data_IF_038159423987
#
_entry.id   IF_038159423987
#
_cell.length_a   1.000
_cell.length_b   1.000
_cell.length_c   1.000
_cell.angle_alpha   90.00
_cell.angle_beta   90.00
_cell.angle_gamma   90.00
#
_symmetry.space_group_name_H-M   'P 1'
#
loop_
_entity.id
_entity.type
_entity.pdbx_description
1 polymer ?
#
# COMPACT_ATOMS: atom_id res chain seq x y z
N UNK A 1 57.30 -16.68 29.59
CA UNK A 1 56.08 -16.54 28.69
C UNK A 1 54.88 -16.58 29.59
N UNK A 2 54.36 -15.77 29.34
CA UNK A 2 52.60 -15.69 30.13
C UNK A 2 51.80 -15.68 29.16
N UNK A 3 50.45 -16.75 30.04
CA UNK A 3 49.54 -17.56 28.80
C UNK A 3 48.41 -16.28 29.55
N UNK A 4 48.50 -15.45 28.63
CA UNK A 4 47.27 -14.58 28.27
C UNK A 4 45.94 -15.32 28.16
N UNK A 5 44.90 -15.46 29.46
CA UNK A 5 43.56 -16.03 29.07
C UNK A 5 42.86 -15.22 28.37
N UNK A 6 42.46 -15.01 26.92
CA UNK A 6 41.65 -14.52 26.25
C UNK A 6 40.08 -14.84 27.03
N UNK A 7 39.59 -14.31 28.01
CA UNK A 7 38.08 -15.20 28.44
C UNK A 7 37.41 -14.12 27.35
N UNK A 8 36.63 -15.16 26.45
CA UNK A 8 35.99 -14.74 25.44
C UNK A 8 34.18 -14.79 26.67
N UNK A 9 34.18 -13.16 26.49
CA UNK A 9 32.83 -12.88 27.12
C UNK A 9 31.78 -12.89 25.74
N UNK A 10 30.97 -13.98 25.74
CA UNK A 10 30.48 -14.07 24.64
C UNK A 10 29.17 -13.98 25.53
N UNK A 11 28.60 -12.47 25.24
CA UNK A 11 27.41 -11.49 25.80
C UNK A 11 26.36 -12.18 24.78
N UNK A 12 25.84 -13.46 25.33
CA UNK A 12 24.28 -13.89 24.97
C UNK A 12 23.44 -12.64 25.01
N UNK A 13 23.42 -11.74 24.46
CA UNK A 13 22.46 -11.06 23.99
C UNK A 13 20.73 -12.00 23.57
N UNK A 14 20.40 -11.76 25.02
CA UNK A 14 19.41 -12.58 24.66
C UNK A 14 18.10 -11.75 24.30
N UNK A 15 18.09 -11.78 23.19
CA UNK A 15 16.89 -11.57 22.76
C UNK A 15 15.70 -12.17 23.57
N UNK A 16 15.19 -11.18 24.72
CA UNK A 16 14.14 -11.05 25.34
C UNK A 16 13.02 -10.34 24.45
N UNK A 17 12.04 -11.93 24.29
CA UNK A 17 11.14 -11.52 23.10
C UNK A 17 10.51 -10.58 23.92
N UNK A 18 10.29 -9.17 23.21
CA UNK A 18 9.27 -8.14 23.87
C UNK A 18 8.06 -8.32 23.57
N UNK A 19 7.27 -8.20 24.91
CA UNK A 19 5.75 -8.29 24.79
C UNK A 19 5.20 -7.55 24.01
N UNK A 20 4.06 -7.88 23.75
CA UNK A 20 3.40 -6.56 22.79
C UNK A 20 3.50 -5.30 23.33
N UNK A 21 3.42 -4.28 22.56
CA UNK A 21 3.06 -3.01 23.62
C UNK A 21 1.96 -2.51 22.73
N UNK A 22 0.69 -1.52 23.22
CA UNK A 22 0.03 -0.66 23.05
C UNK A 22 -0.08 0.76 22.90
N UNK A 23 0.60 1.16 22.05
CA UNK A 23 0.17 3.33 21.62
C UNK A 23 -0.78 3.65 21.11
N UNK A 24 -2.05 4.50 21.24
CA UNK A 24 -3.00 5.24 20.75
C UNK A 24 -4.02 3.94 20.63
N UNK A 25 -4.00 3.26 21.36
CA UNK A 25 -5.23 1.74 20.75
C UNK A 25 -4.38 0.96 19.81
N UNK A 26 -3.35 0.95 19.26
CA UNK A 26 -2.76 0.60 18.21
C UNK A 26 -1.93 -0.36 19.22
N UNK A 27 -1.99 -1.65 18.48
CA UNK A 27 -1.11 -3.05 19.12
C UNK A 27 0.31 -3.22 18.00
N UNK A 28 1.41 -3.25 18.83
CA UNK A 28 2.30 -3.38 17.93
C UNK A 28 2.95 -4.09 18.64
N UNK A 29 3.22 -5.61 17.62
CA UNK A 29 3.42 -7.29 18.13
C UNK A 29 4.84 -7.49 18.00
N UNK A 30 5.34 -8.31 18.63
CA UNK A 30 6.40 -8.83 19.44
C UNK A 30 7.53 -8.74 18.48
N UNK A 31 7.07 -8.78 17.01
CA UNK A 31 8.05 -8.99 16.10
C UNK A 31 8.68 -7.94 15.30
N UNK A 32 8.07 -6.70 16.03
CA UNK A 32 8.69 -5.52 15.39
C UNK A 32 9.67 -5.16 16.39
N UNK A 33 10.96 -4.45 15.57
CA UNK A 33 11.87 -4.37 16.73
C UNK A 33 11.88 -3.28 17.17
N UNK A 34 11.96 -3.08 18.77
CA UNK A 34 11.70 -1.75 19.92
C UNK A 34 11.83 -0.41 19.12
N UNK A 35 12.94 -0.29 18.03
CA UNK A 35 13.35 1.25 17.62
C UNK A 35 12.72 1.58 16.65
N UNK A 36 11.72 0.14 16.07
CA UNK A 36 10.62 0.63 14.76
C UNK A 36 9.74 1.05 15.60
N UNK A 37 9.25 0.41 16.70
CA UNK A 37 7.98 0.46 17.41
C UNK A 37 7.83 2.21 17.82
N UNK A 38 9.39 2.38 18.61
CA UNK A 38 9.42 3.74 19.03
C UNK A 38 9.32 4.89 18.14
N UNK A 39 10.17 4.67 17.16
CA UNK A 39 9.87 5.52 15.91
C UNK A 39 8.37 5.75 15.50
N UNK A 40 7.34 4.65 15.18
CA UNK A 40 6.34 4.68 14.90
C UNK A 40 5.23 5.40 15.90
N UNK A 41 5.40 5.36 17.18
CA UNK A 41 4.71 5.93 18.25
C UNK A 41 4.95 7.70 18.27
N UNK A 42 6.60 7.91 17.78
CA UNK A 42 6.80 9.40 17.76
C UNK A 42 6.25 10.02 16.24
N UNK A 43 6.05 9.08 15.17
CA UNK A 43 4.94 9.01 13.96
C UNK A 43 3.78 9.28 13.92
N UNK A 44 2.86 8.33 15.13
CA UNK A 44 1.78 8.83 15.19
C UNK A 44 1.60 9.93 16.43
N UNK A 45 2.27 10.05 17.34
CA UNK A 45 2.37 11.12 18.23
C UNK A 45 2.75 12.56 17.48
N UNK A 46 3.31 12.73 16.91
CA UNK A 46 3.12 13.85 15.56
C UNK A 46 2.17 14.24 14.99
N UNK A 47 1.72 12.78 14.63
CA UNK A 47 0.17 13.71 13.75
C UNK A 47 -0.24 13.97 14.60
N UNK A 48 -0.83 13.39 15.24
CA UNK A 48 -1.64 13.90 16.48
C UNK A 48 -1.53 15.35 17.41
N UNK A 49 -0.56 15.51 17.39
CA UNK A 49 0.15 16.68 18.54
C UNK A 49 0.19 18.04 17.60
N UNK A 50 0.82 17.66 16.59
CA UNK A 50 0.89 18.88 15.46
C UNK A 50 -0.63 19.61 14.51
N UNK A 51 -0.35 20.89 14.79
CA UNK A 51 -1.35 21.56 14.39
C UNK A 51 -1.60 21.59 12.59
N UNK A 52 -2.47 21.44 12.20
CA UNK A 52 -2.78 21.85 11.08
C UNK A 52 -3.39 22.84 10.37
N UNK A 53 -3.03 23.88 10.33
CA UNK A 53 -3.32 25.00 10.02
C UNK A 53 -3.74 25.23 7.96
N UNK A 54 -2.69 24.80 7.56
CA UNK A 54 -2.96 24.60 5.84
C UNK A 54 -3.37 23.10 5.70
N UNK A 55 -4.06 22.88 4.81
CA UNK A 55 -4.20 21.46 3.89
C UNK A 55 -4.47 21.74 2.65
N UNK A 56 -4.64 20.35 2.04
CA UNK A 56 -5.06 20.15 0.82
C UNK A 56 -6.12 19.88 0.67
N UNK A 57 -6.82 21.01 -0.83
CA UNK A 57 -7.97 20.69 -0.49
C UNK A 57 -9.05 19.53 -0.80
N UNK A 58 -8.44 18.85 -1.36
CA UNK A 58 -8.80 17.18 -1.43
C UNK A 58 -8.48 16.16 -1.00
N UNK A 59 -8.07 16.60 0.57
CA UNK A 59 -7.10 15.24 1.33
C UNK A 59 -8.75 15.14 2.75
N UNK A 60 -9.37 16.30 2.82
CA UNK A 60 -10.82 16.27 3.78
C UNK A 60 -12.08 15.38 2.64
N UNK A 61 -11.80 15.74 1.63
CA UNK A 61 -12.96 14.91 0.61
C UNK A 61 -12.12 13.42 0.33
N UNK A 62 -11.16 13.18 0.47
CA UNK A 62 -10.46 11.66 -0.23
C UNK A 62 -10.47 10.98 1.30
N UNK A 63 -10.11 11.57 1.93
CA UNK A 63 -9.96 10.88 3.59
C UNK A 63 -11.48 10.68 4.25
N UNK A 64 -12.50 11.45 3.47
CA UNK A 64 -14.01 12.04 4.32
C UNK A 64 -13.99 12.27 5.91
N UNK A 65 -13.15 12.94 5.93
CA UNK A 65 -13.18 14.09 7.30
C UNK A 65 -14.43 15.09 7.67
N UNK A 66 -14.49 15.12 8.63
CA UNK A 66 -15.25 16.36 8.84
C UNK A 66 -14.82 17.42 9.25
N UNK A 67 -12.88 17.16 9.97
CA UNK A 67 -11.96 18.17 10.30
C UNK A 67 -10.80 17.70 10.06
N UNK A 68 -9.82 18.35 8.97
CA UNK A 68 -8.72 18.01 8.90
C UNK A 68 -7.86 18.69 9.97
N UNK A 69 -7.80 17.79 11.59
CA UNK A 69 -6.80 18.53 12.28
C UNK A 69 -6.03 17.07 12.84
N UNK A 70 -5.22 16.98 14.05
CA UNK A 70 -4.79 15.92 14.56
C UNK A 70 -5.31 14.49 14.77
N UNK A 71 -6.29 14.93 15.91
CA UNK A 71 -7.47 14.12 16.33
C UNK A 71 -8.35 13.34 15.66
N UNK A 72 -8.35 13.95 14.27
CA UNK A 72 -9.36 13.84 13.30
C UNK A 72 -8.86 12.55 12.22
N UNK A 73 -7.52 13.05 11.86
CA UNK A 73 -6.66 12.01 11.31
C UNK A 73 -6.01 10.86 12.18
N UNK A 74 -5.74 10.87 12.88
CA UNK A 74 -5.28 10.00 13.74
C UNK A 74 -6.41 9.03 13.98
N UNK A 75 -8.10 9.59 13.94
CA UNK A 75 -8.99 8.88 14.64
C UNK A 75 -9.39 8.17 13.07
N UNK A 76 -8.96 8.62 11.91
CA UNK A 76 -9.08 7.64 10.51
C UNK A 76 -7.86 6.82 10.63
N UNK A 77 -6.89 6.90 10.79
CA UNK A 77 -5.91 5.68 10.58
C UNK A 77 -6.45 4.45 12.05
N UNK A 78 -6.25 5.31 13.37
CA UNK A 78 -7.18 4.18 13.70
C UNK A 78 -7.96 3.55 13.44
N UNK A 79 -9.16 3.83 12.87
CA UNK A 79 -10.34 3.03 12.13
C UNK A 79 -9.93 2.02 11.65
N UNK A 80 -8.57 2.30 10.77
CA UNK A 80 -8.29 0.95 9.29
C UNK A 80 -6.91 0.53 9.71
N UNK A 81 -6.03 0.63 10.89
CA UNK A 81 -4.64 0.21 11.88
C UNK A 81 -4.95 -0.05 13.27
N UNK A 82 -5.18 -0.89 13.43
CA UNK A 82 -5.30 -1.66 14.49
C UNK A 82 -4.08 -2.56 15.09
N UNK A 83 -3.56 -3.43 13.95
CA UNK A 83 -1.99 -4.11 14.55
C UNK A 83 -1.14 -3.83 13.22
N UNK A 84 0.08 -3.77 14.27
CA UNK A 84 1.16 -3.26 13.46
C UNK A 84 1.97 -4.63 13.39
N UNK A 85 2.55 -5.35 12.47
CA UNK A 85 3.53 -6.48 12.64
C UNK A 85 4.63 -6.48 12.03
N UNK A 86 5.86 -6.65 12.68
CA UNK A 86 7.05 -6.32 11.84
C UNK A 86 7.57 -7.79 10.48
N UNK A 87 8.18 -7.54 9.83
CA UNK A 87 9.06 -7.75 8.77
C UNK A 87 9.28 -9.40 8.94
N UNK A 88 9.47 -10.02 10.17
CA UNK A 88 9.99 -11.04 10.44
C UNK A 88 8.91 -11.80 10.87
N UNK A 89 7.32 -11.47 11.07
CA UNK A 89 6.17 -12.19 11.14
C UNK A 89 5.75 -12.94 9.78
N UNK A 90 6.05 -14.36 10.02
CA UNK A 90 5.27 -15.47 9.08
C UNK A 90 3.88 -15.18 8.99
N UNK A 91 2.85 -14.57 7.81
CA UNK A 91 1.95 -14.46 7.93
C UNK A 91 1.41 -16.11 7.54
N UNK A 92 1.60 -17.10 7.29
CA UNK A 92 1.55 -18.67 6.88
C UNK A 92 2.05 -19.81 8.28
N UNK A 93 1.55 -20.89 7.66
CA UNK A 93 1.66 -21.94 8.21
C UNK A 93 0.81 -22.19 9.81
N UNK A 94 1.47 -21.49 10.80
CA UNK A 94 0.74 -21.78 12.10
C UNK A 94 0.10 -20.92 12.66
N UNK A 95 0.11 -19.31 11.77
CA UNK A 95 -0.03 -18.10 12.14
C UNK A 95 -1.52 -17.82 11.40
N UNK A 96 -1.59 -18.60 10.79
CA UNK A 96 -2.88 -17.95 9.39
C UNK A 96 -3.85 -19.08 10.49
N UNK A 97 -4.91 -18.65 10.79
CA UNK A 97 -6.20 -19.38 11.03
C UNK A 97 -7.79 -19.12 10.72
N UNK A 98 -7.95 -20.60 10.14
CA UNK A 98 -9.16 -20.15 9.48
C UNK A 98 -10.30 -20.91 9.70
N UNK A 99 -11.51 -20.35 9.28
CA UNK A 99 -12.82 -20.57 9.98
C UNK A 99 -13.72 -20.71 9.05
N UNK A 100 -14.59 -22.08 9.13
CA UNK A 100 -15.61 -22.04 7.75
C UNK A 100 -17.12 -21.62 8.28
N UNK A 101 -17.94 -21.55 7.65
CA UNK A 101 -19.15 -21.17 7.86
C UNK A 101 -19.64 -19.57 7.77
N UNK A 102 -18.74 -19.22 7.36
CA UNK A 102 -18.97 -17.70 6.97
C UNK A 102 -19.24 -17.03 6.10
N UNK A 103 -20.10 -15.95 6.26
CA UNK A 103 -20.96 -15.51 5.19
C UNK A 103 -20.79 -14.22 5.22
N UNK A 104 -19.54 -14.18 4.02
CA UNK A 104 -19.30 -12.83 3.31
C UNK A 104 -20.28 -12.34 2.47
N UNK A 105 -20.45 -11.04 2.51
CA UNK A 105 -21.47 -9.90 1.31
C UNK A 105 -21.46 -10.74 0.36
N UNK A 106 -22.77 -10.63 -0.76
CA UNK A 106 -22.76 -11.05 -1.72
C UNK A 106 -22.36 -10.97 -2.98
N UNK A 107 -21.60 -9.20 -2.73
CA UNK A 107 -20.87 -8.45 -3.74
C UNK A 107 -19.60 -9.28 -4.45
N UNK A 108 -19.48 -9.16 -5.83
CA UNK A 108 -18.43 -9.68 -6.52
C UNK A 108 -16.84 -9.50 -6.28
N UNK A 109 -16.12 -10.03 -6.35
CA UNK A 109 -14.62 -9.55 -5.91
C UNK A 109 -14.40 -8.73 -7.59
N UNK A 110 -13.02 -7.83 -7.44
CA UNK A 110 -12.61 -7.63 -8.45
C UNK A 110 -12.02 -8.65 -9.39
N UNK A 111 -11.92 -8.71 -10.89
CA UNK A 111 -11.52 -9.86 -12.15
C UNK A 111 -10.12 -9.98 -11.73
N UNK A 112 -9.05 -8.78 -11.00
CA UNK A 112 -7.72 -8.87 -11.20
C UNK A 112 -7.29 -9.75 -9.87
N UNK A 113 -8.31 -9.77 -8.96
CA UNK A 113 -7.57 -10.81 -7.59
C UNK A 113 -8.13 -12.66 -7.77
N UNK A 114 -9.52 -12.49 -8.87
CA UNK A 114 -9.49 -14.00 -9.05
C UNK A 114 -8.33 -14.32 -9.96
N UNK A 115 -7.54 -14.04 -10.32
CA UNK A 115 -6.49 -14.85 -11.52
C UNK A 115 -4.84 -14.50 -11.02
N UNK A 116 -4.47 -13.18 -10.06
CA UNK A 116 -2.78 -13.48 -9.58
C UNK A 116 -2.65 -13.68 -8.65
N UNK A 117 -1.29 -14.02 -8.69
CA UNK A 117 -0.65 -14.11 -7.76
C UNK A 117 0.70 -12.81 -7.95
N UNK A 118 1.17 -11.66 -7.41
CA UNK A 118 1.50 -10.71 -7.67
C UNK A 118 2.83 -11.31 -6.85
N UNK A 119 4.06 -11.81 -7.45
CA UNK A 119 5.13 -11.58 -7.21
C UNK A 119 6.28 -10.20 -6.92
N UNK A 120 5.93 -9.27 -5.76
CA UNK A 120 6.98 -8.24 -5.63
C UNK A 120 8.57 -8.94 -5.51
N UNK A 121 9.11 -8.49 -5.92
CA UNK A 121 10.53 -9.14 -5.96
C UNK A 121 11.31 -7.52 -5.73
N UNK A 122 10.98 -6.98 -4.42
CA UNK A 122 11.29 -5.15 -3.67
C UNK A 122 11.07 -5.64 -2.24
N UNK A 123 12.00 -4.61 -1.67
CA UNK A 123 12.32 -4.27 -0.13
C UNK A 123 11.05 -4.04 -0.08
N UNK A 124 9.90 -5.03 0.98
CA UNK A 124 8.87 -4.64 1.90
C UNK A 124 9.02 -3.13 2.44
N UNK A 125 7.85 -2.16 2.13
CA UNK A 125 7.91 -0.69 3.21
C UNK A 125 6.85 -1.36 4.02
N UNK A 126 5.34 -1.07 3.45
CA UNK A 126 4.27 -1.70 3.92
C UNK A 126 3.42 -2.83 3.56
N UNK A 127 2.58 -3.30 3.83
CA UNK A 127 1.67 -3.98 3.46
C UNK A 127 0.15 -4.16 4.26
N UNK A 128 -0.88 -4.24 4.13
CA UNK A 128 -2.24 -4.49 4.45
C UNK A 128 -2.63 -5.93 4.37
N UNK A 129 -2.35 -6.94 5.00
CA UNK A 129 -2.75 -7.82 5.03
C UNK A 129 -3.83 -8.40 5.44
N UNK A 130 -4.94 -7.01 6.27
CA UNK A 130 -6.19 -7.73 6.70
C UNK A 130 -7.20 -7.64 5.53
N UNK A 131 -6.67 -6.57 4.50
CA UNK A 131 -7.30 -6.92 2.53
C UNK A 131 -7.06 -8.01 2.17
N UNK A 132 -5.97 -8.81 2.08
CA UNK A 132 -5.52 -9.96 1.28
C UNK A 132 -6.64 -10.99 2.20
N UNK A 133 -6.24 -10.76 3.23
CA UNK A 133 -6.92 -12.09 4.31
C UNK A 133 -8.60 -12.23 3.88
N UNK A 134 -8.51 -10.78 3.89
CA UNK A 134 -10.37 -10.95 3.72
C UNK A 134 -10.81 -10.94 2.08
N UNK A 135 -10.05 -11.03 1.07
CA UNK A 135 -10.01 -11.01 -0.23
C UNK A 135 -9.95 -12.36 -0.39
N UNK A 136 -8.92 -13.25 -0.10
CA UNK A 136 -8.58 -14.95 -0.36
C UNK A 136 -9.52 -15.61 0.11
N UNK A 137 -10.53 -15.10 2.01
CA UNK A 137 -11.37 -15.96 2.85
C UNK A 137 -12.74 -15.63 1.95
N UNK A 138 -12.88 -14.61 1.27
CA UNK A 138 -14.21 -14.76 0.63
C UNK A 138 -13.68 -15.20 -0.60
N UNK A 139 -12.84 -15.20 -1.40
CA UNK A 139 -12.73 -16.44 -2.77
C UNK A 139 -12.63 -17.94 -2.02
N UNK A 140 -12.30 -18.07 -0.91
CA UNK A 140 -12.15 -19.26 -0.50
C UNK A 140 -13.30 -19.89 0.45
N UNK A 141 -14.56 -18.77 0.52
CA UNK A 141 -15.36 -18.79 1.28
C UNK A 141 -15.13 -19.83 2.58
N UNK A 142 -13.64 -18.88 2.99
CA UNK A 142 -13.70 -19.43 4.78
C UNK A 142 -13.26 -18.23 5.15
N UNK A 143 -13.52 -17.74 6.43
CA UNK A 143 -13.35 -16.92 7.13
C UNK A 143 -11.73 -16.55 7.63
N UNK A 144 -11.03 -15.78 7.06
CA UNK A 144 -9.45 -16.38 7.57
C UNK A 144 -9.04 -14.91 8.66
N UNK A 145 -7.64 -15.44 9.18
CA UNK A 145 -7.63 -14.65 10.12
C UNK A 145 -6.02 -14.86 10.75
N UNK A 146 -5.30 -13.89 12.02
CA UNK A 146 -3.82 -14.44 11.88
C UNK A 146 -3.59 -14.79 13.72
N UNK A 147 -3.01 -15.48 14.34
CA UNK A 147 -2.53 -15.20 15.31
C UNK A 147 -1.86 -14.81 15.87
N UNK A 148 -1.80 -13.61 17.07
CA UNK A 148 -1.19 -12.37 17.29
C UNK A 148 -0.70 -13.00 18.61
N UNK A 149 -0.05 -11.70 19.41
CA UNK A 149 0.49 -11.84 21.37
C UNK A 149 -0.62 -12.27 21.92
N UNK A 150 -2.05 -11.24 21.31
CA UNK A 150 -2.54 -10.95 22.40
C UNK A 150 -4.30 -11.59 22.02
N UNK A 151 -3.87 -12.74 20.79
CA UNK A 151 -5.22 -13.67 20.80
C UNK A 151 -5.41 -14.04 18.73
N UNK A 152 -6.23 -14.13 18.72
CA UNK A 152 -6.91 -14.03 17.22
C UNK A 152 -7.72 -13.43 16.33
N UNK A 153 -7.02 -12.90 15.60
CA UNK A 153 -7.98 -11.32 14.91
C UNK A 153 -8.36 -11.83 13.54
N UNK A 154 -9.54 -12.01 13.22
CA UNK A 154 -10.28 -12.41 11.95
C UNK A 154 -10.02 -11.01 11.28
N UNK A 155 -10.27 -11.57 9.85
CA UNK A 155 -10.59 -10.50 8.70
C UNK A 155 -11.64 -10.86 8.24
N UNK A 156 -12.81 -10.35 9.04
CA UNK A 156 -14.20 -9.95 8.90
C UNK A 156 -14.49 -8.92 7.48
N UNK A 157 -13.70 -7.68 7.82
CA UNK A 157 -13.61 -6.86 6.55
C UNK A 157 -12.15 -6.65 6.27
N UNK A 158 -11.55 -5.94 5.16
CA UNK A 158 -10.75 -4.98 4.85
C UNK A 158 -9.61 -4.36 6.52
N UNK A 159 -11.48 -3.58 6.72
CA UNK A 159 -10.64 -2.64 7.67
C UNK A 159 -10.53 -3.36 9.32
N UNK A 160 -10.11 -4.76 9.12
CA UNK A 160 -9.23 -5.16 10.53
C UNK A 160 -8.12 -4.64 11.00
N UNK A 161 -8.07 -4.35 9.88
CA UNK A 161 -6.49 -3.52 9.79
C UNK A 161 -5.21 -3.56 10.36
N UNK A 162 -5.04 -4.80 10.31
CA UNK A 162 -3.75 -5.68 10.37
C UNK A 162 -2.59 -5.20 9.18
N UNK A 163 -1.69 -4.54 9.67
CA UNK A 163 -0.68 -4.27 8.42
C UNK A 163 0.63 -4.70 9.08
N UNK A 164 1.63 -5.05 8.06
CA UNK A 164 2.44 -5.55 8.39
C UNK A 164 4.07 -4.42 7.92
N UNK A 165 5.08 -4.64 8.45
CA UNK A 165 5.87 -3.45 8.44
C UNK A 165 7.19 -4.00 7.64
N UNK A 166 7.49 -3.34 6.56
CA UNK A 166 9.21 -3.77 6.59
C UNK A 166 10.08 -3.03 6.77
N UNK A 167 11.00 -3.55 6.85
CA UNK A 167 12.71 -3.04 6.85
C UNK A 167 13.07 -1.25 5.60
N UNK A 168 12.09 -1.89 4.85
CA UNK A 168 12.35 -0.11 3.84
C UNK A 168 11.40 0.78 4.27
N UNK A 169 10.87 0.74 5.17
CA UNK A 169 10.11 1.93 6.03
C UNK A 169 11.36 2.86 6.67
N UNK A 170 12.23 1.94 6.85
CA UNK A 170 13.30 2.45 7.98
C UNK A 170 14.77 2.64 7.10
N UNK A 171 14.95 1.66 5.99
CA UNK A 171 16.05 1.98 5.58
C UNK A 171 16.71 2.99 5.01
N UNK A 172 18.12 3.32 5.52
CA UNK A 172 18.57 4.68 5.31
C UNK A 172 18.88 5.26 4.17
N UNK A 173 18.72 4.70 3.11
CA UNK A 173 18.87 4.84 1.73
C UNK A 173 17.51 5.19 1.24
N UNK A 174 16.03 4.96 1.75
CA UNK A 174 14.48 5.29 1.15
C UNK A 174 14.34 6.61 2.18
N UNK A 175 15.13 6.82 3.00
CA UNK A 175 14.61 8.31 4.17
C UNK A 175 15.07 9.34 3.27
N UNK A 176 14.15 10.64 3.72
CA UNK A 176 14.03 10.95 2.64
C UNK A 176 15.66 12.48 3.50
N UNK A 177 15.64 12.21 4.90
CA UNK A 177 16.25 12.82 5.38
C UNK A 177 17.53 11.51 6.51
N UNK A 178 18.42 11.74 6.81
CA UNK A 178 19.98 10.80 7.20
C UNK A 178 19.42 10.89 8.84
N UNK A 179 18.67 11.82 9.44
CA UNK A 179 18.26 11.93 10.41
C UNK A 179 16.91 11.01 10.61
N UNK A 180 17.22 9.91 11.38
CA UNK A 180 15.78 8.63 11.14
C UNK A 180 14.37 9.34 11.84
N UNK A 181 15.10 10.54 12.39
CA UNK A 181 13.35 10.93 13.29
C UNK A 181 13.06 12.05 12.92
N UNK A 182 13.72 12.28 12.36
CA UNK A 182 13.42 13.88 11.17
C UNK A 182 12.04 14.40 10.76
N UNK A 183 11.20 15.33 11.20
CA UNK A 183 10.09 15.57 10.88
C UNK A 183 9.66 15.33 9.14
N UNK A 184 10.71 15.20 8.63
CA UNK A 184 10.48 14.77 6.95
C UNK A 184 10.62 13.39 6.66
N UNK A 185 10.94 12.90 7.26
CA UNK A 185 10.87 11.03 7.54
C UNK A 185 9.52 10.60 7.75
N UNK A 186 9.24 11.09 8.92
CA UNK A 186 7.93 10.98 10.13
C UNK A 186 6.81 11.55 8.73
N UNK A 187 6.58 12.65 7.56
CA UNK A 187 5.67 12.66 6.88
C UNK A 187 5.70 11.79 6.01
N UNK A 188 6.87 11.01 5.38
CA UNK A 188 7.17 10.32 4.46
C UNK A 188 6.50 8.75 5.06
N UNK A 189 7.01 8.43 6.50
CA UNK A 189 6.15 6.78 7.16
C UNK A 189 4.79 7.35 7.25
N UNK A 190 4.08 8.54 7.35
CA UNK A 190 2.86 8.63 7.88
C UNK A 190 1.75 8.32 6.32
N UNK A 191 2.45 9.28 5.22
CA UNK A 191 1.80 8.95 4.04
C UNK A 191 2.05 7.48 4.01
N UNK A 192 2.76 6.92 3.72
CA UNK A 192 2.57 5.22 3.70
C UNK A 192 1.77 4.51 4.40
N UNK A 193 1.54 4.67 5.97
CA UNK A 193 0.54 4.69 6.89
C UNK A 193 -0.98 4.77 6.35
N UNK A 194 -0.79 6.14 5.55
CA UNK A 194 -2.67 6.61 5.11
C UNK A 194 -2.64 5.85 3.66
N UNK A 195 -1.44 5.55 3.03
CA UNK A 195 -1.87 4.63 1.82
C UNK A 195 -2.10 3.22 2.29
N UNK A 196 -1.42 2.33 3.10
CA UNK A 196 -1.77 1.31 3.32
C UNK A 196 -3.23 0.91 4.36
N UNK A 197 -3.61 2.04 5.25
CA UNK A 197 -4.87 2.39 5.77
C UNK A 197 -6.12 2.44 4.45
N UNK A 198 -5.43 2.87 3.40
CA UNK A 198 -7.01 2.76 2.00
C UNK A 198 -7.04 1.59 1.73
N UNK A 199 -5.94 0.95 2.17
CA UNK A 199 -6.38 -0.67 1.22
C UNK A 199 -7.34 -1.24 2.57
N UNK A 200 -7.54 -1.02 3.77
CA UNK A 200 -8.86 -1.43 4.79
C UNK A 200 -10.24 -0.52 4.14
N UNK A 201 -10.61 0.05 3.03
CA UNK A 201 -11.52 0.54 2.43
C UNK A 201 -11.89 -0.08 1.26
N UNK A 202 -13.39 0.17 0.62
CA UNK A 202 -13.81 0.47 -0.87
C UNK A 202 -14.70 -1.26 -0.64
N UNK A 203 -15.44 -1.25 -1.73
CA UNK A 203 -16.66 -2.32 -2.15
C UNK A 203 -16.64 -2.70 -3.46
N UNK A 204 -16.94 -4.10 -3.40
CA UNK A 204 -16.80 -4.87 -4.96
C UNK A 204 -15.66 -4.49 -5.35
N UNK A 205 -15.96 -4.39 -6.19
CA UNK A 205 -14.85 -3.91 -7.71
C UNK A 205 -13.71 -3.59 -7.02
N UNK A 206 -13.53 -2.42 -6.43
CA UNK A 206 -12.44 -1.61 -5.59
C UNK A 206 -12.48 -2.11 -4.45
N UNK A 207 -12.32 -3.20 -3.49
CA UNK A 207 -12.80 -3.59 -2.26
C UNK A 207 -10.69 -3.81 -2.21
N UNK A 208 -10.59 -3.23 -0.87
CA UNK A 208 -9.24 -2.99 -0.27
C UNK A 208 -8.52 -2.13 -0.95
N UNK A 209 -8.92 -1.47 -2.34
CA UNK A 209 -8.25 -0.86 -3.61
C UNK A 209 -7.09 -1.02 -4.04
N UNK A 210 -7.17 -2.77 -4.44
CA UNK A 210 -6.31 -3.42 -4.67
C UNK A 210 -5.14 -2.55 -6.16
N UNK A 211 -4.19 -2.84 -5.76
CA UNK A 211 -3.17 -2.22 -7.27
C UNK A 211 -3.24 -3.13 -8.45
N UNK A 212 -3.52 -2.35 -9.97
CA UNK A 212 -3.22 -3.41 -10.87
C UNK A 212 -1.92 -2.96 -11.30
N UNK A 213 -1.55 -4.08 -12.32
CA UNK A 213 -0.46 -3.35 -13.55
C UNK A 213 -0.47 -2.33 -14.06
N UNK A 214 0.91 -1.64 -14.02
CA UNK A 214 1.26 -0.46 -14.79
C UNK A 214 0.95 -0.62 -16.11
N UNK A 215 0.73 0.36 -16.69
CA UNK A 215 0.68 0.38 -18.44
C UNK A 215 2.05 0.12 -18.77
N UNK A 216 2.06 -0.14 -19.69
CA UNK A 216 3.28 -0.10 -21.13
C UNK A 216 3.64 1.46 -20.86
N UNK A 217 4.80 1.54 -21.10
CA UNK A 217 5.76 2.67 -21.18
C UNK A 217 5.54 3.64 -19.56
N UNK A 218 4.79 2.81 -18.61
CA UNK A 218 5.23 3.31 -17.01
C UNK A 218 6.65 2.79 -16.49
N UNK A 219 7.37 3.98 -15.71
CA UNK A 219 8.68 3.17 -15.32
C UNK A 219 8.35 1.98 -14.15
N UNK A 220 6.91 1.50 -13.99
CA UNK A 220 6.99 0.24 -13.02
C UNK A 220 6.09 -0.61 -13.86
N UNK A 221 5.88 -0.80 -15.32
CA UNK A 221 5.47 -1.35 -16.01
C UNK A 221 5.32 -2.78 -15.94
N UNK A 222 4.46 -3.39 -16.11
CA UNK A 222 3.95 -4.52 -15.53
C UNK A 222 3.69 -5.01 -14.47
N UNK A 223 4.14 -4.37 -13.15
CA UNK A 223 4.56 -4.41 -11.99
C UNK A 223 2.54 -4.04 -11.45
N UNK A 224 2.10 -4.74 -10.24
CA UNK A 224 0.88 -4.00 -9.15
C UNK A 224 1.61 -3.37 -8.59
N UNK A 225 1.88 -1.87 -9.06
CA UNK A 225 2.20 -0.88 -8.06
C UNK A 225 1.73 0.17 -8.93
N UNK A 226 0.32 0.66 -9.40
CA UNK A 226 -0.27 1.19 -9.63
C UNK A 226 -2.29 1.15 -9.85
N UNK A 227 -2.94 2.36 -9.60
CA UNK A 227 -4.43 2.35 -9.28
C UNK A 227 -5.10 2.66 -10.26
N UNK A 228 -6.52 2.04 -10.48
CA UNK A 228 -7.02 3.04 -11.48
C UNK A 228 -8.08 3.79 -11.13
N UNK A 229 -7.79 4.20 -9.68
CA UNK A 229 -8.69 5.66 -8.98
C UNK A 229 -8.74 6.39 -8.53
N UNK A 230 -8.79 7.62 -9.07
CA UNK A 230 -8.86 8.86 -8.66
C UNK A 230 -8.93 8.86 -6.78
N UNK A 231 -9.16 8.14 -6.31
CA UNK A 231 -9.63 8.30 -4.88
C UNK A 231 -8.58 6.91 -3.98
N UNK A 232 -7.63 6.22 -4.86
CA UNK A 232 -7.10 5.05 -4.34
C UNK A 232 -5.87 5.64 -3.41
N UNK A 233 -5.51 4.70 -2.45
CA UNK A 233 -4.20 4.38 -1.97
C UNK A 233 -2.90 5.59 -2.16
N UNK A 234 -2.90 5.35 -3.59
CA UNK A 234 -1.64 6.50 -3.53
C UNK A 234 -2.24 7.77 -3.83
N UNK A 235 -3.14 8.13 -4.50
CA UNK A 235 -3.59 9.56 -4.23
C UNK A 235 -3.99 10.19 -2.78
N UNK A 236 -4.33 9.10 -1.48
CA UNK A 236 -4.44 9.30 -0.28
C UNK A 236 -2.99 9.75 0.09
N UNK A 237 -2.16 8.88 -0.04
CA UNK A 237 -0.30 9.15 0.22
C UNK A 237 -0.40 10.26 -0.11
N UNK A 238 -0.69 10.93 -1.11
CA UNK A 238 -0.19 12.12 -2.21
C UNK A 238 -0.57 13.47 -1.45
N UNK A 239 -2.11 13.19 -1.33
CA UNK A 239 -2.86 14.06 -0.70
C UNK A 239 -2.42 14.74 0.66
N UNK A 240 -2.69 13.17 1.33
CA UNK A 240 -1.95 13.05 3.07
C UNK A 240 -0.54 14.13 3.42
N UNK A 241 0.32 13.36 2.69
CA UNK A 241 1.64 13.97 2.56
C UNK A 241 2.04 15.24 2.50
N UNK A 242 1.24 16.01 0.99
CA UNK A 242 0.95 17.16 1.01
C UNK A 242 0.58 17.87 2.31
N UNK A 243 -0.42 17.92 3.16
CA UNK A 243 -1.11 17.89 4.05
C UNK A 243 -0.20 18.26 5.24
N UNK A 244 0.75 17.22 5.37
CA UNK A 244 1.32 17.56 6.71
C UNK A 244 2.82 18.26 5.90
N UNK A 245 3.01 18.54 4.47
CA UNK A 245 4.44 19.28 4.27
C UNK A 245 3.84 20.95 4.37
N UNK A 246 2.64 20.93 4.30
CA UNK A 246 2.19 22.49 3.77
C UNK A 246 2.85 23.11 5.60
N UNK A 247 2.53 21.78 6.61
CA UNK A 247 2.49 22.39 8.01
C UNK A 247 4.16 22.09 8.42
N UNK A 248 4.92 21.49 7.95
CA UNK A 248 6.25 21.22 8.08
C UNK A 248 6.61 22.66 8.72
N UNK A 249 7.33 22.24 10.13
CA UNK A 249 7.89 23.13 10.26
C UNK A 249 9.82 23.30 10.45
N UNK A 250 10.22 22.01 10.25
CA UNK A 250 11.42 21.81 10.38
C UNK A 250 12.25 20.85 9.53
N UNK A 251 11.02 21.07 7.75
CA UNK A 251 11.91 20.31 6.97
C UNK A 251 12.70 21.53 5.81
N UNK A 252 14.08 20.87 5.40
CA UNK A 252 14.40 21.89 4.80
C UNK A 252 14.06 21.78 3.41
N UNK A 253 14.67 22.73 2.74
CA UNK A 253 14.52 22.85 1.05
C UNK A 253 14.80 21.86 0.22
N UNK A 254 15.62 20.82 0.50
CA UNK A 254 16.27 19.78 0.25
C UNK A 254 14.92 18.72 0.63
N UNK A 255 14.68 18.21 2.27
CA UNK A 255 13.64 17.50 2.57
C UNK A 255 12.40 18.27 1.65
N UNK A 256 11.79 18.87 1.44
CA UNK A 256 10.67 19.60 0.60
C UNK A 256 10.36 18.65 -0.71
N UNK A 257 11.64 19.30 -1.36
CA UNK A 257 12.25 18.49 -2.56
C UNK A 257 11.46 17.22 -3.19
N UNK A 258 12.30 16.60 -1.78
CA UNK A 258 12.27 15.12 -2.25
C UNK A 258 11.02 14.29 -1.39
N UNK A 259 9.97 15.09 -0.66
CA UNK A 259 8.92 15.09 -0.13
C UNK A 259 7.88 15.45 -1.44
N UNK A 260 8.17 16.22 -2.46
CA UNK A 260 7.14 16.75 -3.48
C UNK A 260 7.56 15.64 -4.40
N UNK A 261 8.92 15.04 -5.12
CA UNK A 261 8.86 14.17 -5.59
C UNK A 261 8.11 13.01 -4.87
N UNK A 262 8.22 12.44 -4.05
CA UNK A 262 7.48 11.09 -3.22
C UNK A 262 5.73 11.72 -3.73
N UNK A 263 5.59 12.44 -3.89
CA UNK A 263 4.19 13.36 -3.68
C UNK A 263 3.94 12.81 -5.38
N UNK A 264 4.64 13.47 -6.26
CA UNK A 264 4.70 13.71 -7.37
C UNK A 264 5.19 11.58 -7.68
N UNK A 265 5.39 10.47 -7.08
CA UNK A 265 5.27 9.30 -7.81
C UNK A 265 4.37 9.05 -7.38
N UNK A 266 3.43 8.91 -6.61
CA UNK A 266 2.58 8.86 -6.02
C UNK A 266 1.57 8.74 -6.57
N UNK A 267 1.25 10.04 -7.20
CA UNK A 267 0.25 10.71 -8.41
C UNK A 267 0.75 9.82 -9.73
N UNK A 268 1.98 9.70 -10.31
CA UNK A 268 2.15 8.80 -11.45
C UNK A 268 2.17 7.19 -11.15
N UNK A 269 1.77 7.31 -10.16
CA UNK A 269 1.01 5.61 -10.12
C UNK A 269 -0.60 5.53 -10.04
N UNK A 270 -1.15 6.71 -10.10
CA UNK A 270 -2.84 6.60 -10.12
C UNK A 270 -2.82 6.88 -11.86
N UNK A 271 -3.00 5.40 -12.45
CA UNK A 271 -2.99 5.47 -13.61
C UNK A 271 -4.53 6.17 -14.73
N UNK A 272 -4.32 7.25 -15.32
CA UNK A 272 -4.52 7.57 -16.61
C UNK A 272 -3.39 7.11 -17.61
N UNK A 273 -3.68 5.73 -18.28
CA UNK A 273 -2.68 5.00 -19.52
C UNK A 273 -2.25 5.71 -20.48
N UNK A 274 -2.38 7.22 -20.78
CA UNK A 274 -2.47 7.73 -21.54
C UNK A 274 -1.26 8.89 -21.88
N UNK A 275 -0.39 8.41 -21.06
CA UNK A 275 0.92 10.06 -21.10
C UNK A 275 2.08 9.29 -21.56
N UNK A 276 2.26 8.07 -22.34
CA UNK A 276 3.83 8.48 -23.32
C UNK A 276 3.97 8.29 -24.65
N UNK A 277 3.01 7.96 -25.50
CA UNK A 277 2.81 8.07 -26.63
C UNK A 277 1.70 9.19 -27.10
N UNK A 278 2.14 9.87 -27.63
CA UNK A 278 0.91 10.90 -29.05
C UNK A 278 0.18 9.61 -29.41
N UNK A 279 -0.77 10.63 -30.30
CA UNK A 279 -1.85 9.59 -31.21
C UNK A 279 -0.92 9.11 -32.13
N UNK A 280 -0.01 10.17 -32.84
CA UNK A 280 0.57 9.89 -34.05
C UNK A 280 1.65 8.64 -33.95
N UNK A 281 2.25 8.66 -33.06
CA UNK A 281 3.44 7.12 -32.00
C UNK A 281 2.40 5.71 -32.32
N UNK A 282 1.80 6.05 -31.72
CA UNK A 282 0.25 4.72 -31.44
C UNK A 282 -0.21 4.45 -32.79
N UNK A 283 -0.94 5.53 -33.65
CA UNK A 283 -1.38 5.07 -34.88
C UNK A 283 0.03 4.44 -35.64
N UNK A 284 1.22 4.73 -35.64
CA UNK A 284 2.32 4.40 -36.34
C UNK A 284 2.61 2.98 -36.17
N UNK A 285 2.77 2.64 -34.85
CA UNK A 285 2.95 1.04 -34.09
C UNK A 285 1.92 0.30 -33.79
N UNK A 286 0.29 0.67 -34.11
CA UNK A 286 -0.86 -0.22 -34.71
C UNK A 286 -0.47 -0.60 -36.02
N UNK A 287 -0.42 0.22 -37.23
CA UNK A 287 0.20 -0.13 -38.53
C UNK A 287 1.49 -0.85 -38.34
N UNK A 288 2.35 -0.48 -37.79
CA UNK A 288 3.69 -1.37 -37.75
C UNK A 288 3.28 -3.28 -37.72
N UNK A 289 2.72 -3.46 -36.12
CA UNK A 289 2.40 -4.53 -35.83
C UNK A 289 1.36 -5.03 -36.79
N UNK A 290 0.67 -4.65 -37.16
CA UNK A 290 -0.11 -5.13 -38.46
C UNK A 290 0.37 -5.53 -39.26
N UNK A 291 1.78 -4.80 -40.04
CA UNK A 291 1.64 -5.40 -41.03
C UNK A 291 2.70 -6.64 -41.07
N UNK A 292 3.58 -6.69 -39.27
CA UNK A 292 4.45 -7.67 -38.93
C UNK A 292 3.09 -8.92 -38.87
N UNK A 293 2.09 -8.86 -37.97
CA UNK A 293 1.12 -10.04 -38.02
C UNK A 293 0.69 -10.70 -39.07
N UNK A 294 0.49 -9.69 -40.23
CA UNK A 294 0.20 -10.03 -41.62
C UNK A 294 1.36 -10.98 -42.14
N UNK A 295 2.59 -10.55 -42.29
CA UNK A 295 3.35 -11.21 -42.45
C UNK A 295 3.80 -13.22 -41.47
N UNK A 296 3.31 -13.07 -40.45
CA UNK A 296 3.19 -14.49 -39.72
C UNK A 296 2.37 -15.03 -40.22
N UNK A 297 1.10 -14.58 -40.42
CA UNK A 297 -0.15 -15.34 -40.49
C UNK A 297 0.58 -15.91 -42.02
N UNK A 298 0.70 -15.46 -42.98
CA UNK A 298 1.05 -15.39 -44.36
C UNK A 298 1.75 -16.96 -44.47
N UNK A 299 3.12 -16.66 -43.35
CA UNK A 299 4.58 -17.15 -43.44
C UNK A 299 3.81 -19.10 -42.76
N UNK A 300 2.80 -18.87 -41.34
CA UNK A 300 2.75 -20.02 -41.06
C UNK A 300 1.67 -20.55 -41.64
N UNK A 301 0.58 -20.48 -42.43
CA UNK A 301 0.09 -20.84 -43.46
C UNK A 301 1.04 -21.93 -44.41
N UNK A 302 1.89 -21.40 -44.76
CA UNK A 302 3.09 -22.31 -45.35
C UNK A 302 3.52 -23.11 -44.71
N UNK A 303 4.20 -22.86 -43.26
CA UNK A 303 5.40 -23.37 -42.51
C UNK A 303 4.78 -23.19 -41.11
N UNK A 304 4.04 -24.46 -40.75
CA UNK A 304 3.34 -24.04 -39.32
C UNK A 304 4.43 -25.11 -38.35
N UNK A 305 5.28 -23.74 -37.73
CA UNK A 305 6.45 -24.16 -36.99
C UNK A 305 5.83 -23.25 -35.56
N UNK A 306 5.86 -24.19 -34.48
CA UNK A 306 5.37 -23.77 -33.28
C UNK A 306 6.15 -22.40 -32.62
N UNK A 307 7.06 -22.49 -32.74
CA UNK A 307 8.14 -20.73 -32.33
C UNK A 307 7.51 -19.33 -32.91
N UNK A 308 6.92 -19.60 -34.22
CA UNK A 308 6.37 -18.61 -34.75
C UNK A 308 4.82 -18.59 -34.35
N UNK A 309 4.21 -19.18 -33.82
CA UNK A 309 2.61 -19.34 -33.21
C UNK A 309 2.79 -18.21 -31.85
N UNK A 310 3.64 -18.87 -30.86
CA UNK A 310 3.87 -18.23 -30.00
C UNK A 310 4.29 -16.76 -30.12
N UNK A 311 5.15 -16.03 -30.94
CA UNK A 311 5.60 -15.00 -31.32
C UNK A 311 4.14 -14.22 -32.34
N UNK A 312 3.54 -14.51 -33.22
CA UNK A 312 2.60 -13.80 -33.94
C UNK A 312 1.10 -13.75 -32.79
N UNK A 313 1.09 -14.55 -31.32
CA UNK A 313 0.63 -14.05 -30.71
C UNK A 313 1.04 -13.09 -29.49
N UNK A 314 2.58 -13.23 -29.59
CA UNK A 314 2.74 -11.73 -28.55
C UNK A 314 2.51 -10.11 -29.83
N UNK A 315 2.34 -10.19 -30.78
CA UNK A 315 2.81 -8.81 -31.86
C UNK A 315 0.97 -9.15 -32.18
N UNK A 316 0.22 -9.76 -31.42
CA UNK A 316 -0.93 -9.42 -31.58
C UNK A 316 -1.58 -8.91 -29.82
N UNK A 317 -0.62 -9.52 -29.13
CA UNK A 317 -0.50 -8.51 -27.36
C UNK A 317 -0.07 -6.90 -27.96
N UNK A 318 0.76 -7.15 -28.58
CA UNK A 318 1.56 -5.73 -28.52
C UNK A 318 0.41 -4.68 -29.42
N UNK A 319 -0.03 -4.79 -30.58
CA UNK A 319 -0.88 -4.30 -31.30
C UNK A 319 -2.53 -4.08 -30.53
N UNK A 320 -2.64 -4.73 -29.60
CA UNK A 320 -3.65 -4.71 -28.97
C UNK A 320 -3.65 -3.72 -27.45
N UNK A 321 -2.00 -3.52 -27.09
CA UNK A 321 -1.81 -2.96 -25.90
C UNK A 321 -1.75 -1.62 -26.52
N UNK A 322 -1.07 -0.68 -27.66
CA UNK A 322 -1.36 0.29 -28.16
C UNK A 322 -2.47 0.54 -28.90
N UNK A 323 -3.36 -0.42 -29.02
CA UNK A 323 -4.77 0.13 -29.62
C UNK A 323 -5.85 0.51 -27.80
N UNK A 324 -5.22 0.12 -27.38
CA UNK A 324 -6.10 0.07 -26.18
C UNK A 324 -5.35 1.69 -25.34
N UNK A 325 -3.84 1.63 -25.63
CA UNK A 325 -3.23 3.12 -24.76
C UNK A 325 -4.15 4.27 -25.74
N UNK A 326 -4.20 3.95 -27.30
CA UNK A 326 -4.72 5.04 -28.23
C UNK A 326 -6.72 5.21 -28.00
N UNK A 327 -7.36 4.11 -27.78
CA UNK A 327 -8.31 4.33 -27.32
C UNK A 327 -8.89 5.28 -25.88
N UNK A 328 -7.77 4.90 -24.71
CA UNK A 328 -7.50 5.77 -23.30
C UNK A 328 -7.34 7.10 -23.95
N UNK A 329 -6.17 7.26 -24.77
CA UNK A 329 -5.48 9.13 -24.97
C UNK A 329 -7.23 10.00 -25.98
N UNK A 330 -7.51 9.09 -26.64
CA UNK A 330 -8.99 9.66 -27.17
C UNK A 330 -10.39 9.50 -25.96
N UNK A 331 -9.92 8.87 -25.59
CA UNK A 331 -11.24 8.94 -24.24
C UNK A 331 -10.80 8.87 -23.16
N UNK A 332 -10.17 10.40 -22.28
CA UNK A 332 -9.52 10.05 -21.20
C UNK A 332 -10.42 9.08 -20.15
N UNK A 333 -10.19 8.46 -19.70
CA UNK A 333 -10.56 7.49 -18.22
C UNK A 333 -10.39 8.21 -17.22
N UNK A 334 -11.25 9.18 -16.71
CA UNK A 334 -10.66 9.72 -15.48
C UNK A 334 -10.77 8.89 -14.51
N UNK A 335 -9.82 8.73 -14.01
CA UNK A 335 -9.58 7.86 -12.54
C UNK A 335 -11.23 7.76 -11.68
N UNK A 336 -11.81 6.62 -11.52
CA UNK A 336 -13.45 7.29 -11.22
C UNK A 336 -13.36 7.42 -9.66
N UNK A 337 -13.58 8.32 -8.96
CA UNK A 337 -13.95 8.32 -7.48
C UNK A 337 -14.93 6.96 -6.97
N UNK A 338 -14.53 6.07 -6.28
CA UNK A 338 -15.39 4.66 -5.87
C UNK A 338 -15.49 5.22 -4.49
N UNK A 339 -16.30 4.35 -3.78
CA UNK A 339 -17.21 4.25 -2.19
C UNK A 339 -15.67 4.10 -1.28
N UNK A 340 -15.44 5.00 -0.43
CA UNK A 340 -14.76 4.16 0.26
C UNK A 340 -15.25 3.31 1.56
N UNK A 341 -16.15 3.46 1.55
CA UNK A 341 -16.73 2.29 2.66
C UNK A 341 -16.60 1.43 2.31
N UNK A 342 -16.39 0.41 3.12
CA UNK A 342 -15.13 -0.54 3.27
C UNK A 342 -16.89 -1.34 3.27
N UNK A 343 -15.80 -3.21 3.03
CA UNK A 343 -16.99 -4.16 2.81
C UNK A 343 -16.61 -4.98 4.38
N UNK A 344 -17.80 -5.78 4.95
CA UNK A 344 -18.00 -6.58 6.11
C UNK A 344 -18.28 -5.54 7.36
N UNK A 345 -18.35 -6.35 8.66
CA UNK A 345 -19.02 -5.91 9.46
C UNK A 345 -17.66 -5.02 10.26
N UNK A 346 -17.29 -3.37 10.43
CA UNK A 346 -16.65 -3.11 11.77
C UNK A 346 -17.67 -2.23 12.35
N UNK A 347 -16.76 -1.95 13.55
CA UNK A 347 -17.52 -0.63 14.41
C UNK A 347 -16.26 0.78 14.31
N UNK A 348 -16.91 1.33 13.83
CA UNK A 348 -15.82 2.98 14.01
C UNK A 348 -15.96 3.60 15.41
N UNK A 349 -14.38 3.56 15.87
CA UNK A 349 -14.72 4.71 17.34
C UNK A 349 -14.58 5.84 16.88
N UNK A 350 -15.10 6.59 17.74
CA UNK A 350 -15.45 8.39 17.53
C UNK A 350 -14.08 9.11 17.88
N UNK A 351 -14.07 9.83 17.67
CA UNK A 351 -12.52 11.23 17.71
C UNK A 351 -12.90 10.97 19.43
N UNK A 352 -13.49 10.89 20.00
CA UNK A 352 -13.32 10.85 21.40
C UNK A 352 -13.25 10.18 21.70
N UNK A 353 -13.20 8.69 21.72
CA UNK A 353 -12.88 7.03 21.77
C UNK A 353 -11.28 7.24 22.00
N UNK A 354 -11.25 7.71 20.76
CA UNK A 354 -9.65 7.10 20.07
C UNK A 354 -8.75 8.59 20.98
N UNK A 355 -9.41 10.03 20.89
CA UNK A 355 -8.35 10.58 21.92
C UNK A 355 -8.30 10.52 23.46
N UNK A 356 -9.47 9.67 23.74
CA UNK A 356 -8.95 8.84 25.50
C UNK A 356 -7.87 7.80 25.21
N UNK A 357 -7.66 6.82 24.03
CA UNK A 357 -6.73 6.33 24.23
C UNK A 357 -5.46 6.81 23.68
N UNK A 358 -5.21 7.87 22.79
CA UNK A 358 -4.15 8.17 22.52
C UNK A 358 -3.41 9.39 23.77
N UNK A 359 -4.66 10.06 24.81
CA UNK A 359 -4.14 10.84 26.02
C UNK A 359 -3.74 10.10 26.95
N UNK A 360 -4.27 8.93 26.54
CA UNK A 360 -3.51 8.08 27.75
C UNK A 360 -2.28 7.10 27.62
N UNK A 361 -1.96 7.40 25.92
CA UNK A 361 -0.66 6.51 26.08
C UNK A 361 0.56 8.20 26.15
N UNK A 362 0.20 8.70 25.46
CA UNK A 362 0.91 10.19 25.55
C UNK A 362 1.40 10.49 27.35
N UNK A 363 0.65 10.18 28.09
CA UNK A 363 0.97 10.18 29.57
C UNK A 363 2.02 9.49 30.28
N UNK A 364 2.25 7.99 29.97
CA UNK A 364 3.75 7.08 30.30
C UNK A 364 4.39 7.74 29.51
#
# INVERSE_FOLDING_TARGET
>A
MRRVALIACVLTLSFAATAGEKFGGIDFHSSLPASQVRTLKQDISYLYKNPINETDPQFKTMANLSKVDGPNMYNWIYNRVKYVLGQSYDPRGKNIVKQKGHVFPSTPLPPSVANGNAQFWGVMIMYNMAAELYVAGKKEKTLMGLRLDDGTVYATSPRAGIIQVGEGLFLERLLVNKEPLSEANTIKRLGTIFHEARHGDGHSEHIGFIHAPCPSGHVLSGLEACEPYSNGSYSLEAVATKTMLLNCKTCSNEDKGKLTAAIADAYGRVIVRSHVKTEAELLAEIATYQQVIDFYVGYLAKNPVPAYVQELERMRAKKKESEDQLKELKTPAFAKAMDPKPEGSFKEASVEETSKLMNASLRK
#
